data_IF_303264117725
#
_entry.id   IF_303264117725
#
_cell.length_a   1.000
_cell.length_b   1.000
_cell.length_c   1.000
_cell.angle_alpha   90.00
_cell.angle_beta   90.00
_cell.angle_gamma   90.00
#
_symmetry.space_group_name_H-M   'P 1'
#
loop_
_entity.id
_entity.type
_entity.pdbx_description
1 polymer ?
#
# COMPACT_ATOMS: atom_id res chain seq x y z
N UNK A 1 -19.96 -23.97 7.80
CA UNK A 1 -18.59 -23.55 8.78
C UNK A 1 -18.60 -21.88 8.13
N UNK A 2 -17.95 -20.79 9.24
CA UNK A 2 -17.60 -19.42 9.11
C UNK A 2 -16.67 -19.53 8.31
N UNK A 3 -16.82 -18.71 6.98
CA UNK A 3 -15.69 -18.45 6.36
C UNK A 3 -14.51 -17.38 7.00
N UNK A 4 -13.39 -17.67 7.25
CA UNK A 4 -12.72 -17.00 8.32
C UNK A 4 -11.99 -16.09 6.82
N UNK A 5 -11.86 -16.14 5.85
CA UNK A 5 -11.46 -14.91 5.06
C UNK A 5 -12.00 -14.27 3.95
N UNK A 6 -13.34 -14.18 4.78
CA UNK A 6 -14.53 -13.00 4.20
C UNK A 6 -14.48 -11.53 4.50
N UNK A 7 -14.39 -11.38 3.54
CA UNK A 7 -14.61 -9.76 3.75
C UNK A 7 -15.77 -9.09 3.56
N UNK A 8 -16.62 -10.18 3.08
CA UNK A 8 -18.43 -9.60 2.57
C UNK A 8 -18.54 -8.52 3.43
N UNK A 9 -19.09 -7.61 2.87
CA UNK A 9 -19.60 -6.39 3.63
C UNK A 9 -18.91 -5.26 4.19
N UNK A 10 -17.91 -5.37 4.71
CA UNK A 10 -16.56 -4.40 5.30
C UNK A 10 -16.33 -3.24 3.87
N UNK A 11 -16.38 -2.51 4.88
CA UNK A 11 -15.92 -0.81 4.26
C UNK A 11 -14.43 -1.05 4.17
N UNK A 12 -13.72 -1.20 3.16
CA UNK A 12 -12.21 -1.08 2.58
C UNK A 12 -12.36 0.13 1.85
N UNK A 13 -11.17 1.22 3.31
CA UNK A 13 -10.66 2.31 2.49
C UNK A 13 -8.78 2.38 1.68
N UNK A 14 -8.74 2.49 0.75
CA UNK A 14 -7.69 2.60 -0.41
C UNK A 14 -7.15 3.64 -0.42
N UNK A 15 -5.89 4.09 0.44
CA UNK A 15 -5.56 5.23 -0.58
C UNK A 15 -4.28 4.66 -1.69
N UNK A 16 -4.39 5.73 -2.87
CA UNK A 16 -3.50 5.24 -3.84
C UNK A 16 -3.87 3.83 -4.29
N UNK A 17 -5.30 3.97 -4.39
CA UNK A 17 -6.28 3.47 -5.13
C UNK A 17 -5.83 2.81 -6.52
N UNK A 18 -5.83 4.20 -7.34
CA UNK A 18 -6.16 4.31 -8.45
C UNK A 18 -4.65 3.80 -9.68
N UNK A 19 -3.31 3.34 -8.76
CA UNK A 19 -1.99 2.83 -9.39
C UNK A 19 -2.16 1.97 -9.77
N UNK A 20 -1.43 1.18 -10.37
CA UNK A 20 -1.74 -0.24 -11.02
C UNK A 20 -2.03 -1.46 -9.69
N UNK A 21 -1.20 -1.38 -8.57
CA UNK A 21 -2.00 -2.37 -7.27
C UNK A 21 -3.05 -1.69 -6.88
N UNK A 22 -3.35 -0.68 -6.77
CA UNK A 22 -4.44 -0.04 -6.35
C UNK A 22 -5.62 -0.64 -7.12
N UNK A 23 -5.72 -0.29 -8.18
CA UNK A 23 -6.65 -1.36 -9.42
C UNK A 23 -6.59 -2.06 -9.11
N UNK A 24 -5.91 -3.08 -9.07
CA UNK A 24 -6.06 -4.81 -8.95
C UNK A 24 -6.52 -5.41 -7.73
N UNK A 25 -6.30 -4.48 -6.66
CA UNK A 25 -6.48 -4.55 -4.92
C UNK A 25 -7.95 -4.30 -4.89
N UNK A 26 -8.66 -3.08 -5.16
CA UNK A 26 -9.70 -2.51 -5.14
C UNK A 26 -10.80 -2.93 -5.99
N UNK A 27 -10.89 -3.87 -7.35
CA UNK A 27 -11.25 -4.97 -7.83
C UNK A 27 -11.41 -6.17 -7.45
N UNK A 28 -10.52 -6.58 -6.51
CA UNK A 28 -10.44 -7.59 -5.85
C UNK A 28 -11.35 -7.64 -4.34
N UNK A 29 -10.86 -6.88 -4.02
CA UNK A 29 -12.23 -6.86 -2.89
C UNK A 29 -13.62 -6.55 -2.67
N UNK A 30 -13.60 -5.64 -4.06
CA UNK A 30 -14.78 -5.56 -4.66
C UNK A 30 -15.73 -7.05 -4.64
N UNK A 31 -14.96 -7.67 -5.82
CA UNK A 31 -15.42 -8.77 -6.07
C UNK A 31 -15.35 -10.27 -5.40
N UNK A 32 -15.04 -9.75 -3.50
CA UNK A 32 -15.18 -10.91 -2.15
C UNK A 32 -16.26 -9.98 -1.11
N UNK A 33 -17.39 -8.77 -2.16
CA UNK A 33 -18.57 -8.17 -1.76
C UNK A 33 -17.83 -7.35 -0.73
N UNK A 34 -16.94 -6.72 -0.44
CA UNK A 34 -16.48 -5.48 0.35
C UNK A 34 -16.80 -4.38 -0.26
N UNK A 35 -17.43 -3.11 0.46
CA UNK A 35 -17.40 -2.01 -0.26
C UNK A 35 -16.11 -1.21 -0.25
N UNK A 36 -15.95 -0.96 -1.62
CA UNK A 36 -14.37 -0.02 -1.88
C UNK A 36 -14.66 1.68 -2.24
N UNK A 37 -13.83 2.18 -1.19
CA UNK A 37 -13.48 3.66 -1.10
C UNK A 37 -12.11 3.84 -1.87
N UNK A 38 -12.13 4.41 -2.89
CA UNK A 38 -11.14 4.82 -3.46
C UNK A 38 -10.52 5.53 -3.06
N UNK A 39 -9.56 6.36 -2.63
CA UNK A 39 -8.80 7.75 -2.56
C UNK A 39 -7.54 7.53 -3.27
N UNK A 40 -7.81 8.88 -4.01
CA UNK A 40 -6.59 9.15 -4.46
C UNK A 40 -6.54 10.46 -5.18
N UNK A 41 -5.72 11.26 -6.22
CA UNK A 41 -5.47 12.03 -6.72
C UNK A 41 -6.75 12.45 -7.14
N UNK A 42 -6.93 14.06 -7.49
CA UNK A 42 -8.64 14.64 -8.40
C UNK A 42 -7.87 14.37 -10.01
N UNK A 43 -6.30 13.68 -10.27
CA UNK A 43 -5.86 13.98 -11.62
C UNK A 43 -6.46 12.35 -11.97
N UNK A 44 -6.51 11.46 -11.10
CA UNK A 44 -6.60 10.13 -11.02
C UNK A 44 -8.60 9.94 -11.26
N UNK A 45 -9.53 10.78 -11.90
CA UNK A 45 -10.59 10.79 -11.36
C UNK A 45 -11.39 10.03 -12.59
N UNK A 46 -10.72 10.18 -14.06
CA UNK A 46 -10.81 9.05 -15.47
C UNK A 46 -10.64 7.42 -14.54
N UNK A 47 -9.72 7.10 -13.92
CA UNK A 47 -9.47 6.11 -13.85
C UNK A 47 -10.38 5.81 -12.65
N UNK A 48 -10.50 6.30 -11.62
CA UNK A 48 -11.48 5.80 -11.16
C UNK A 48 -12.73 5.76 -11.73
N UNK A 49 -13.52 6.59 -11.95
CA UNK A 49 -14.57 6.34 -12.59
C UNK A 49 -14.72 5.10 -13.48
N UNK A 50 -13.46 4.70 -14.36
CA UNK A 50 -13.45 3.66 -14.94
C UNK A 50 -13.26 2.31 -14.14
N UNK A 51 -12.84 2.09 -13.10
CA UNK A 51 -12.43 1.03 -12.14
C UNK A 51 -14.16 1.00 -11.47
N UNK A 52 -14.66 2.24 -11.00
CA UNK A 52 -16.03 1.84 -10.03
C UNK A 52 -16.91 1.68 -11.46
N UNK A 53 -17.00 1.51 -12.62
CA UNK A 53 -17.89 1.19 -13.60
C UNK A 53 -17.89 -0.14 -13.99
N UNK A 54 -16.59 -0.75 -13.71
CA UNK A 54 -15.93 -2.13 -14.17
C UNK A 54 -17.23 -2.98 -12.39
N UNK A 55 -16.14 -2.66 -11.36
CA UNK A 55 -16.97 -3.36 -10.26
C UNK A 55 -18.26 -3.04 -9.99
N UNK A 56 -19.00 -2.41 -10.74
CA UNK A 56 -20.30 -1.97 -10.58
C UNK A 56 -20.97 -3.02 -11.67
N UNK A 57 -20.41 -3.33 -12.65
CA UNK A 57 -20.78 -4.40 -13.71
C UNK A 57 -20.89 -5.74 -13.06
N UNK A 58 -20.17 -5.80 -12.58
CA UNK A 58 -19.83 -7.49 -11.44
C UNK A 58 -20.62 -7.63 -10.49
N UNK A 59 -21.27 -6.37 -10.19
CA UNK A 59 -22.45 -6.43 -9.09
C UNK A 59 -21.67 -6.18 -7.20
N UNK A 60 -20.58 -5.18 -7.44
CA UNK A 60 -19.79 -4.75 -6.33
C UNK A 60 -19.98 -2.97 -6.63
N UNK A 61 -19.66 -2.99 -4.82
CA UNK A 61 -19.74 -1.57 -4.87
C UNK A 61 -18.59 -0.72 -3.88
N UNK A 62 -18.55 0.65 -5.21
CA UNK A 62 -16.89 1.42 -5.31
C UNK A 62 -17.46 2.51 -5.36
N UNK A 63 -16.98 3.22 -4.65
CA UNK A 63 -16.90 5.08 -5.27
C UNK A 63 -15.67 5.70 -4.20
N UNK A 64 -15.23 6.88 -5.29
CA UNK A 64 -14.22 7.45 -5.22
C UNK A 64 -14.48 9.15 -4.50
N UNK A 65 -13.08 9.51 -3.65
CA UNK A 65 -13.07 10.80 -3.36
C UNK A 65 -11.69 10.87 -3.49
N UNK A 66 -11.26 12.36 -4.20
CA UNK A 66 -10.43 12.95 -4.51
C UNK A 66 -9.50 13.40 -3.23
N UNK A 67 -8.14 12.52 -3.08
CA UNK A 67 -7.68 12.97 -1.96
C UNK A 67 -6.13 12.98 -2.24
N UNK A 68 -5.61 14.43 -1.04
CA UNK A 68 -4.26 13.98 -0.86
C UNK A 68 -3.48 13.93 -0.04
N UNK A 69 -3.15 12.61 0.46
CA UNK A 69 -3.01 12.19 1.79
C UNK A 69 -2.03 13.26 2.80
N UNK A 70 -1.23 13.56 2.19
CA UNK A 70 -0.43 14.94 2.99
C UNK A 70 -1.67 16.23 3.57
N UNK A 71 -3.08 16.27 2.99
CA UNK A 71 -3.65 17.23 3.41
C UNK A 71 -4.64 16.81 4.33
N UNK A 72 -4.69 17.07 5.43
CA UNK A 72 -5.84 16.44 6.67
C UNK A 72 -6.74 17.11 6.54
N UNK A 73 -7.17 18.31 5.98
CA UNK A 73 -8.32 18.70 6.38
C UNK A 73 -9.38 18.00 5.05
N UNK A 74 -8.55 17.56 3.76
CA UNK A 74 -8.74 16.62 2.66
C UNK A 74 -9.08 15.65 3.34
N UNK A 75 -8.60 15.23 3.82
CA UNK A 75 -8.93 13.53 4.85
C UNK A 75 -9.77 13.67 5.59
N UNK A 76 -9.82 14.84 6.70
CA UNK A 76 -11.00 14.73 7.46
C UNK A 76 -12.79 14.80 7.08
N UNK A 77 -12.71 15.63 5.76
CA UNK A 77 -13.60 15.90 4.94
C UNK A 77 -14.29 14.27 4.57
N UNK A 78 -12.97 13.93 3.52
CA UNK A 78 -13.50 12.37 2.93
C UNK A 78 -13.85 11.22 4.06
N UNK A 79 -13.37 11.67 5.59
CA UNK A 79 -13.89 10.39 6.73
C UNK A 79 -15.25 11.57 6.77
N UNK A 80 -15.78 12.24 6.98
CA UNK A 80 -16.82 13.14 7.46
C UNK A 80 -17.90 12.38 6.21
N UNK A 81 -17.65 12.07 4.81
CA UNK A 81 -18.59 11.93 3.96
C UNK A 81 -18.86 10.63 4.05
N UNK A 82 -17.38 9.89 4.12
CA UNK A 82 -17.32 8.17 3.94
C UNK A 82 -18.19 7.75 5.18
N UNK A 83 -17.87 8.04 6.41
CA UNK A 83 -19.17 8.20 7.27
C UNK A 83 -20.53 8.50 7.07
N UNK A 84 -20.69 9.53 6.52
CA UNK A 84 -22.39 9.49 6.03
C UNK A 84 -22.77 8.22 5.33
N UNK A 85 -22.04 8.01 4.40
CA UNK A 85 -22.43 6.96 3.53
C UNK A 85 -22.45 6.00 3.71
N UNK A 86 -21.49 5.56 4.87
CA UNK A 86 -21.33 3.84 4.88
C UNK A 86 -21.28 3.18 6.68
N UNK A 87 -21.48 4.44 7.32
CA UNK A 87 -21.33 4.54 8.53
C UNK A 87 -20.25 3.53 9.66
N UNK A 88 -19.43 3.51 8.76
CA UNK A 88 -17.96 2.75 9.46
C UNK A 88 -16.82 2.74 8.47
N UNK A 89 -15.29 2.29 8.74
CA UNK A 89 -14.55 2.02 8.29
C UNK A 89 -14.07 0.47 8.84
N UNK A 90 -14.12 -0.53 7.97
CA UNK A 90 -13.52 -1.75 8.59
C UNK A 90 -11.89 -2.06 8.33
N UNK A 91 -11.28 -1.98 7.32
CA UNK A 91 -10.37 -1.67 6.76
C UNK A 91 -9.31 -1.01 6.41
N UNK A 92 -8.49 -0.64 6.84
CA UNK A 92 -7.87 0.16 6.04
C UNK A 92 -5.98 0.48 4.83
N UNK A 93 -6.26 0.28 4.15
CA UNK A 93 -5.22 0.06 3.48
C UNK A 93 -4.68 1.29 2.56
N UNK A 94 -3.26 1.73 3.46
CA UNK A 94 -2.17 2.68 2.96
C UNK A 94 -0.95 2.36 1.84
N UNK A 95 -1.38 2.56 0.63
CA UNK A 95 -0.74 2.16 -0.30
C UNK A 95 -0.42 3.63 -0.89
N UNK A 96 -0.73 4.77 -0.96
CA UNK A 96 -0.16 5.85 -1.50
C UNK A 96 1.03 5.66 -1.66
N UNK A 97 1.59 6.36 -2.41
CA UNK A 97 3.37 6.06 -1.69
C UNK A 97 4.36 6.19 -3.33
N UNK A 98 5.53 5.82 -3.48
CA UNK A 98 6.26 5.37 -4.29
C UNK A 98 7.92 5.90 -4.29
N UNK A 99 8.06 5.69 -5.81
CA UNK A 99 9.95 6.10 -5.39
C UNK A 99 10.05 7.63 -6.27
N UNK A 100 10.70 8.61 -6.29
CA UNK A 100 10.94 9.93 -7.15
C UNK A 100 12.24 9.46 -7.67
N UNK A 101 12.28 9.54 -8.59
CA UNK A 101 13.52 10.09 -9.92
C UNK A 101 14.38 10.30 -9.35
N UNK A 102 13.83 11.93 -8.72
CA UNK A 102 15.62 12.70 -8.26
C UNK A 102 15.77 12.49 -6.61
N UNK A 103 14.79 11.11 -6.28
CA UNK A 103 15.57 10.40 -4.72
C UNK A 103 16.56 9.82 -5.32
N UNK A 104 16.93 9.58 -6.45
CA UNK A 104 17.44 8.42 -6.85
C UNK A 104 18.60 8.63 -7.24
N UNK A 105 19.59 7.84 -7.00
CA UNK A 105 21.33 8.04 -7.15
C UNK A 105 21.33 7.47 -8.24
N UNK A 106 21.52 8.33 -9.56
CA UNK A 106 21.98 8.11 -11.26
C UNK A 106 22.88 7.22 -11.09
N UNK A 107 23.08 6.21 -11.90
CA UNK A 107 24.58 5.46 -12.46
C UNK A 107 26.23 5.76 -12.38
N UNK A 108 26.15 7.48 -13.09
CA UNK A 108 26.91 8.28 -13.30
C UNK A 108 27.08 9.08 -11.93
N UNK A 109 26.10 9.61 -10.77
CA UNK A 109 26.04 9.86 -9.78
C UNK A 109 26.80 8.89 -8.48
N UNK A 110 27.04 9.54 -7.82
CA UNK A 110 27.85 9.14 -6.17
C UNK A 110 26.66 9.82 -5.09
N UNK A 111 26.78 9.25 -3.96
CA UNK A 111 26.11 9.64 -2.81
C UNK A 111 26.02 11.40 -2.44
N UNK A 112 27.36 11.54 -2.98
CA UNK A 112 27.10 13.38 -2.36
C UNK A 112 26.48 14.35 -3.63
N UNK A 113 25.99 13.58 -4.85
CA UNK A 113 24.85 14.12 -6.04
C UNK A 113 23.58 14.00 -5.60
N UNK A 114 22.88 13.42 -4.18
CA UNK A 114 22.33 12.90 -3.80
C UNK A 114 20.99 14.31 -3.39
N UNK A 115 19.87 14.45 -4.19
CA UNK A 115 19.37 15.58 -4.13
C UNK A 115 18.21 15.36 -2.96
N UNK A 116 18.65 16.04 -1.69
CA UNK A 116 18.28 15.88 -0.59
C UNK A 116 16.73 16.87 -0.29
N UNK A 117 16.07 17.50 -1.20
CA UNK A 117 14.80 18.17 -1.17
C UNK A 117 13.98 16.89 -1.75
N UNK A 118 14.05 16.04 -2.68
CA UNK A 118 13.81 15.08 -3.27
C UNK A 118 13.49 13.85 -2.10
N UNK A 119 15.15 13.89 -1.36
CA UNK A 119 14.62 12.57 -0.41
C UNK A 119 13.25 13.35 0.82
N UNK A 120 13.48 14.10 1.51
CA UNK A 120 12.16 14.78 1.96
C UNK A 120 11.07 14.81 1.41
N UNK A 121 10.55 15.04 0.45
CA UNK A 121 9.63 15.02 -0.23
C UNK A 121 9.26 13.76 -0.47
N UNK A 122 10.19 12.47 -0.85
CA UNK A 122 9.60 10.91 -1.02
C UNK A 122 9.49 10.81 -0.05
N UNK A 123 9.60 11.30 1.44
CA UNK A 123 9.76 10.21 2.80
C UNK A 123 8.00 11.12 3.09
N UNK A 124 8.12 12.37 2.81
CA UNK A 124 6.77 12.59 3.06
C UNK A 124 6.14 12.31 2.25
N UNK A 125 6.08 11.83 1.09
CA UNK A 125 5.30 11.17 0.42
C UNK A 125 4.48 9.79 1.30
N UNK A 126 5.64 9.24 1.78
CA UNK A 126 5.45 7.31 1.75
C UNK A 126 5.14 6.82 2.97
N UNK A 127 5.59 8.26 4.09
CA UNK A 127 5.66 7.62 5.38
C UNK A 127 4.96 8.68 6.01
N UNK A 128 4.35 10.06 6.01
CA UNK A 128 3.90 10.60 6.03
C UNK A 128 2.07 10.50 5.29
N UNK A 129 2.27 10.20 3.88
CA UNK A 129 1.28 10.02 3.36
C UNK A 129 0.36 8.45 4.11
N UNK A 130 1.02 7.81 4.90
CA UNK A 130 0.46 6.77 5.86
C UNK A 130 0.07 7.22 6.82
N UNK A 131 0.68 8.21 8.17
CA UNK A 131 0.75 8.50 9.11
C UNK A 131 -0.86 9.00 9.36
N UNK A 132 -0.95 10.32 8.12
CA UNK A 132 -2.28 11.06 8.88
C UNK A 132 -3.28 10.38 7.73
N UNK A 133 -3.37 9.33 7.17
CA UNK A 133 -4.68 8.79 6.27
C UNK A 133 -4.95 7.51 8.04
N UNK A 134 -3.59 7.26 8.41
CA UNK A 134 -4.22 6.18 10.06
C UNK A 134 -4.32 7.03 11.12
N UNK A 135 -4.19 8.35 11.15
CA UNK A 135 -4.45 8.95 12.36
C UNK A 135 -6.36 9.86 11.90
N UNK A 136 -6.59 10.06 10.49
CA UNK A 136 -7.63 10.05 10.49
C UNK A 136 -9.03 9.35 10.26
N UNK A 137 -8.65 8.06 9.65
CA UNK A 137 -9.54 6.80 9.29
C UNK A 137 -9.75 5.88 10.38
N UNK A 138 -8.61 5.68 11.04
CA UNK A 138 -8.87 4.80 12.38
C UNK A 138 -9.71 5.43 13.44
N UNK A 139 -10.32 6.57 14.00
CA UNK A 139 -10.75 6.78 14.88
C UNK A 139 -11.94 6.16 14.70
N UNK A 140 -12.79 5.98 13.90
CA UNK A 140 -14.34 4.88 13.79
C UNK A 140 -13.80 3.52 14.14
N UNK A 141 -12.60 2.92 13.91
CA UNK A 141 -12.29 1.48 14.33
C UNK A 141 -11.47 1.66 15.74
N UNK A 142 -10.89 2.82 16.23
CA UNK A 142 -10.86 3.00 17.50
C UNK A 142 -12.16 3.29 18.73
N UNK A 143 -13.24 3.18 17.89
CA UNK A 143 -14.66 3.77 18.62
C UNK A 143 -15.07 2.34 18.93
N UNK A 144 -15.09 1.64 17.85
CA UNK A 144 -16.16 0.59 17.25
C UNK A 144 -15.01 -1.00 18.09
N UNK A 145 -13.56 -0.37 18.33
CA UNK A 145 -12.89 -1.35 18.89
C UNK A 145 -12.37 -2.66 17.75
N UNK A 146 -12.81 -2.27 16.55
CA UNK A 146 -12.46 -3.70 15.64
C UNK A 146 -11.87 -2.71 14.30
N UNK A 147 -11.28 -3.07 13.76
CA UNK A 147 -10.32 -2.78 12.79
C UNK A 147 -8.81 -3.17 11.98
N UNK A 148 -8.74 -3.41 10.94
CA UNK A 148 -7.40 -3.78 10.00
C UNK A 148 -6.98 -2.86 9.37
N UNK A 149 -5.53 -2.54 9.40
CA UNK A 149 -4.79 -1.62 9.19
C UNK A 149 -3.90 -2.17 8.07
N UNK A 150 -3.35 -1.70 7.22
CA UNK A 150 -2.05 -2.47 6.34
C UNK A 150 -1.57 -1.79 5.81
N UNK A 151 -0.45 -1.37 5.93
CA UNK A 151 0.72 -0.16 5.07
C UNK A 151 1.21 -1.11 4.31
N UNK A 152 1.76 -0.05 3.12
CA UNK A 152 2.59 -0.54 2.25
C UNK A 152 4.09 -0.57 2.81
N UNK A 153 5.05 -1.69 2.38
CA UNK A 153 6.46 -1.44 2.82
C UNK A 153 6.96 -1.75 1.96
N UNK A 154 8.11 -1.78 1.73
CA UNK A 154 8.80 -2.46 0.22
C UNK A 154 10.31 -3.50 0.81
N UNK A 155 10.67 -4.62 -0.13
CA UNK A 155 12.00 -5.03 0.18
C UNK A 155 12.74 -3.74 0.53
N UNK A 156 12.98 -2.43 -0.60
CA UNK A 156 13.40 -1.86 -0.13
C UNK A 156 13.93 -1.14 1.59
N UNK A 157 12.72 -1.47 2.45
CA UNK A 157 12.93 -1.25 3.67
C UNK A 157 13.80 -2.61 4.29
N UNK A 158 13.72 -4.05 4.19
CA UNK A 158 14.86 -4.51 4.82
C UNK A 158 15.53 -5.13 3.79
N UNK A 159 16.19 -4.76 3.19
CA UNK A 159 17.35 -4.81 2.45
C UNK A 159 17.54 -3.45 1.53
N UNK A 160 18.65 -2.69 1.92
CA UNK A 160 19.05 -1.71 0.96
C UNK A 160 19.52 -1.98 -0.06
N UNK A 161 18.90 -1.39 -0.96
CA UNK A 161 18.56 -1.27 -2.64
C UNK A 161 19.35 -0.62 -3.27
N UNK A 162 20.37 -0.95 -4.31
CA UNK A 162 21.19 0.26 -4.98
C UNK A 162 20.23 1.08 -5.53
N UNK A 163 20.62 2.67 -6.05
CA UNK A 163 20.05 3.83 -5.98
C UNK A 163 18.52 4.52 -5.08
N UNK A 164 17.70 3.80 -4.93
CA UNK A 164 16.48 4.28 -4.47
C UNK A 164 16.67 4.14 -2.75
N UNK A 165 17.43 5.28 -2.23
CA UNK A 165 18.17 5.59 -1.00
C UNK A 165 16.58 6.26 -0.45
N UNK A 166 16.24 7.33 -1.05
CA UNK A 166 15.05 8.28 0.00
C UNK A 166 13.89 7.21 0.06
N UNK A 167 13.75 6.14 -0.92
CA UNK A 167 12.28 5.31 -0.50
C UNK A 167 12.70 4.21 0.41
N UNK A 168 13.75 3.67 0.08
CA UNK A 168 14.21 3.04 1.11
C UNK A 168 14.21 3.30 2.86
N UNK A 169 14.44 4.06 3.08
CA UNK A 169 14.66 5.06 4.32
C UNK A 169 12.96 5.50 4.51
N UNK A 170 12.31 5.70 3.57
CA UNK A 170 10.80 6.04 4.23
C UNK A 170 10.05 4.98 3.96
N UNK A 171 10.23 3.75 3.63
CA UNK A 171 9.76 1.84 3.79
C UNK A 171 9.94 1.63 4.73
N UNK A 172 11.62 1.45 5.71
CA UNK A 172 12.03 1.41 7.04
C UNK A 172 11.08 2.04 7.63
N UNK A 173 10.97 3.34 7.50
CA UNK A 173 10.19 4.22 8.57
C UNK A 173 8.70 3.55 8.80
N UNK A 174 7.57 3.31 7.70
CA UNK A 174 6.83 2.57 7.31
C UNK A 174 6.77 1.28 8.31
N UNK A 175 7.73 0.27 8.03
CA UNK A 175 7.82 -0.61 8.46
C UNK A 175 7.69 -0.74 10.44
N UNK A 176 8.72 0.42 10.91
CA UNK A 176 8.71 0.47 12.73
C UNK A 176 7.47 1.18 12.77
N UNK A 177 6.97 2.06 11.75
CA UNK A 177 5.57 2.65 12.20
C UNK A 177 4.26 1.87 12.66
N UNK A 178 4.79 0.86 11.62
CA UNK A 178 3.75 -0.60 12.03
C UNK A 178 3.80 -0.99 13.30
N UNK A 179 5.11 -1.69 13.47
CA UNK A 179 4.89 -2.04 14.72
C UNK A 179 4.80 -1.27 16.25
N UNK A 180 5.33 0.03 15.91
CA UNK A 180 4.85 1.14 16.74
C UNK A 180 3.58 1.01 16.91
N UNK A 181 2.87 1.64 16.42
CA UNK A 181 1.49 1.64 16.28
C UNK A 181 0.00 0.36 17.06
N UNK A 182 0.52 -0.66 16.02
CA UNK A 182 0.36 -2.23 16.87
C UNK A 182 0.12 -1.58 18.51
N UNK A 183 1.50 -1.91 18.74
CA UNK A 183 1.62 -1.95 20.49
C UNK A 183 0.47 -0.62 21.05
N UNK A 184 0.43 0.61 20.56
CA UNK A 184 0.19 1.78 20.93
C UNK A 184 -1.92 1.51 21.23
N UNK A 185 -2.26 1.02 20.01
CA UNK A 185 -3.31 0.88 19.77
C UNK A 185 -3.82 -0.28 20.81
N UNK A 186 -3.27 -1.35 20.58
CA UNK A 186 -3.52 -2.88 21.53
C UNK A 186 -3.51 -2.53 23.28
N UNK A 187 -2.43 -1.87 23.29
CA UNK A 187 -2.64 -1.30 24.84
C UNK A 187 -3.71 -0.52 25.39
N UNK A 188 -3.81 0.29 24.32
CA UNK A 188 -4.62 1.53 24.44
C UNK A 188 -6.29 1.54 24.52
N UNK A 189 -6.52 0.53 23.85
CA UNK A 189 -7.46 0.61 23.12
C UNK A 189 -8.49 -1.22 22.78
N UNK A 190 -7.42 -1.96 23.08
CA UNK A 190 -7.69 -3.58 23.29
C UNK A 190 -7.44 -4.35 22.08
N UNK A 191 -7.61 -5.68 22.08
CA UNK A 191 -7.20 -6.50 20.78
C UNK A 191 -7.95 -6.96 19.81
N UNK A 192 -8.91 -5.54 19.45
CA UNK A 192 -9.68 -5.92 18.41
C UNK A 192 -8.95 -4.84 16.90
N UNK A 193 -7.87 -4.29 17.34
CA UNK A 193 -7.60 -3.56 15.94
C UNK A 193 -5.75 -4.04 16.20
N UNK A 194 -6.08 -4.38 14.56
CA UNK A 194 -4.62 -4.86 14.22
C UNK A 194 -3.89 -3.83 12.95
N UNK A 195 -3.04 -3.81 13.06
CA UNK A 195 -1.67 -3.21 12.02
C UNK A 195 -0.57 -3.94 11.60
N UNK A 196 -0.38 -4.19 10.58
CA UNK A 196 0.82 -5.06 9.26
C UNK A 196 0.82 -4.18 8.60
N UNK A 197 1.94 -4.93 7.86
CA UNK A 197 2.46 -4.05 6.42
C UNK A 197 2.86 -4.93 5.42
N UNK A 198 2.44 -5.23 4.31
CA UNK A 198 3.45 -6.40 3.08
C UNK A 198 4.16 -5.71 2.61
N UNK A 199 5.23 -6.17 2.58
CA UNK A 199 6.42 -5.99 1.71
C UNK A 199 6.53 -6.58 0.35
N UNK A 200 6.22 -6.11 -0.39
CA UNK A 200 6.19 -6.26 -1.99
C UNK A 200 7.60 -6.58 -2.57
N UNK A 201 7.90 -7.59 -3.81
CA UNK A 201 8.96 -7.37 -4.19
C UNK A 201 8.88 -6.75 -5.29
N UNK A 202 9.35 -7.35 -6.42
CA UNK A 202 9.71 -6.18 -7.98
C UNK A 202 8.29 -6.86 -8.47
N UNK A 203 7.48 -5.88 -8.52
CA UNK A 203 6.56 -5.77 -9.91
C UNK A 203 6.93 -4.43 -10.80
N UNK A 204 6.50 -4.90 -12.16
CA UNK A 204 6.90 -3.21 -13.38
C UNK A 204 5.22 -2.17 -13.18
N UNK A 205 5.56 -1.46 -12.53
CA UNK A 205 5.00 -0.68 -11.88
C UNK A 205 5.04 0.94 -13.17
N UNK A 206 4.44 1.69 -13.36
CA UNK A 206 4.55 2.88 -14.09
C UNK A 206 5.57 4.01 -13.32
N UNK A 207 6.06 3.79 -12.06
CA UNK A 207 6.82 4.12 -11.55
C UNK A 207 8.06 3.80 -11.43
N UNK A 208 8.38 2.45 -11.85
CA UNK A 208 9.59 1.60 -11.95
C UNK A 208 10.38 1.03 -13.27
N UNK A 209 8.89 1.43 -14.26
CA UNK A 209 9.37 1.02 -15.76
C UNK A 209 10.73 1.28 -16.06
N UNK A 210 10.86 2.63 -15.87
CA UNK A 210 11.84 3.33 -16.79
C UNK A 210 13.23 2.91 -15.85
N UNK A 211 13.34 2.34 -14.73
CA UNK A 211 14.50 1.59 -14.55
C UNK A 211 14.48 0.41 -14.70
N UNK A 212 13.26 -0.54 -14.64
CA UNK A 212 13.19 -1.78 -15.00
C UNK A 212 13.75 -2.15 -17.05
N UNK A 213 12.95 -1.05 -17.38
CA UNK A 213 12.42 -1.69 -18.95
C UNK A 213 13.37 -0.54 -19.85
N UNK A 214 14.16 -1.20 -20.98
CA UNK A 214 14.58 0.16 -21.81
C UNK A 214 13.17 0.58 -23.17
N UNK A 215 13.80 1.36 -23.52
CA UNK A 215 12.10 2.13 -24.30
C UNK A 215 11.70 1.18 -25.79
N UNK A 216 12.71 0.26 -25.66
CA UNK A 216 12.06 -1.46 -27.00
C UNK A 216 11.59 -2.20 -25.76
N UNK A 217 11.45 -2.21 -24.67
CA UNK A 217 10.64 -3.12 -23.73
C UNK A 217 11.29 -4.05 -23.06
N UNK A 218 12.78 -4.41 -23.44
CA UNK A 218 13.51 -5.20 -23.10
C UNK A 218 13.95 -4.90 -21.57
N UNK A 219 14.11 -5.67 -20.81
CA UNK A 219 14.94 -5.69 -19.37
C UNK A 219 16.22 -5.02 -19.44
N UNK A 220 16.25 -4.07 -18.18
CA UNK A 220 17.45 -3.38 -18.29
C UNK A 220 18.80 -4.41 -17.42
N UNK A 221 20.01 -3.98 -17.77
CA UNK A 221 20.92 -4.88 -16.47
C UNK A 221 20.43 -4.79 -14.95
N UNK A 222 19.93 -3.79 -14.31
CA UNK A 222 19.72 -3.96 -13.08
C UNK A 222 18.16 -4.77 -13.11
N UNK A 223 17.59 -4.90 -14.17
CA UNK A 223 16.79 -5.81 -14.20
C UNK A 223 16.84 -7.57 -14.17
N UNK A 224 17.98 -7.70 -14.58
CA UNK A 224 18.64 -9.17 -14.76
C UNK A 224 19.38 -9.36 -13.19
N UNK A 225 20.13 -8.29 -13.09
CA UNK A 225 20.54 -8.63 -11.20
C UNK A 225 19.10 -8.85 -10.33
N UNK A 226 18.17 -8.05 -10.68
CA UNK A 226 17.00 -8.24 -9.31
C UNK A 226 16.30 -9.77 -9.80
N UNK A 227 16.24 -10.30 -10.74
CA UNK A 227 15.60 -11.52 -11.25
C UNK A 227 17.21 -12.78 -10.69
N UNK A 228 18.01 -12.60 -11.49
CA UNK A 228 18.59 -13.48 -10.44
C UNK A 228 19.10 -13.64 -9.15
N UNK A 229 18.30 -12.55 -8.54
CA UNK A 229 18.79 -12.60 -7.14
C UNK A 229 17.02 -12.94 -6.89
N UNK A 230 15.90 -13.17 -7.23
CA UNK A 230 14.60 -13.63 -7.23
C UNK A 230 14.41 -15.16 -7.56
N UNK A 231 14.24 -15.78 -6.52
CA UNK A 231 14.65 -17.63 -6.79
C UNK A 231 13.23 -17.62 -7.96
N UNK A 232 12.21 -16.94 -7.98
CA UNK A 232 10.91 -17.11 -8.60
C UNK A 232 11.80 -16.78 -10.40
N UNK A 233 12.59 -15.99 -10.44
CA UNK A 233 13.23 -15.57 -11.36
C UNK A 233 12.40 -14.99 -12.57
N UNK A 234 11.15 -14.30 -12.30
CA UNK A 234 10.43 -13.00 -12.46
C UNK A 234 9.83 -12.01 -11.43
N UNK A 235 9.49 -11.25 -12.16
CA UNK A 235 8.88 -10.04 -11.54
C UNK A 235 7.57 -10.82 -11.13
N UNK A 236 6.93 -10.07 -10.17
CA UNK A 236 5.35 -10.26 -9.89
C UNK A 236 4.06 -10.18 -10.29
N UNK A 237 3.16 -10.41 -10.39
CA UNK A 237 2.07 -9.82 -10.74
C UNK A 237 1.26 -9.29 -9.66
N UNK A 238 0.25 -8.14 -10.18
CA UNK A 238 -0.31 -7.42 -8.99
C UNK A 238 -1.52 -8.14 -8.16
N UNK A 239 -1.47 -9.10 -8.51
CA UNK A 239 -2.82 -10.63 -8.00
C UNK A 239 -2.07 -11.25 -6.78
N UNK A 240 -0.77 -11.08 -7.15
CA UNK A 240 -0.27 -12.11 -6.56
C UNK A 240 -0.24 -11.71 -4.82
N UNK A 241 -0.91 -10.31 -4.31
CA UNK A 241 -0.34 -9.62 -3.61
C UNK A 241 -1.91 -9.86 -2.73
N UNK A 242 -3.22 -10.15 -3.92
CA UNK A 242 -4.46 -10.20 -2.90
C UNK A 242 -4.58 -10.91 -2.05
N UNK A 243 -4.26 -12.43 -2.15
CA UNK A 243 -4.31 -13.08 -1.33
C UNK A 243 -3.76 -12.79 0.27
N UNK A 244 -2.75 -12.26 0.15
CA UNK A 244 -2.05 -11.97 1.44
C UNK A 244 -2.51 -10.80 2.54
N UNK A 245 -3.04 -9.60 1.71
CA UNK A 245 -4.10 -8.59 1.63
C UNK A 245 -5.56 -8.97 2.31
N UNK A 246 -6.35 -10.06 1.52
CA UNK A 246 -7.64 -10.85 2.04
C UNK A 246 -7.23 -11.17 3.74
N UNK A 247 -6.15 -12.10 3.71
CA UNK A 247 -5.44 -12.36 4.77
C UNK A 247 -5.76 -11.74 6.00
N UNK A 248 -5.02 -10.32 5.81
CA UNK A 248 -4.57 -9.61 6.61
C UNK A 248 -5.79 -8.81 7.04
N UNK A 249 -6.76 -8.70 6.38
CA UNK A 249 -8.16 -7.98 6.22
C UNK A 249 -8.80 -8.27 6.95
N UNK A 250 -8.91 -9.82 6.82
CA UNK A 250 -10.20 -10.95 7.41
C UNK A 250 -10.09 -11.33 8.86
N UNK A 251 -10.52 -12.03 9.89
CA UNK A 251 -10.80 -12.70 10.47
C UNK A 251 -9.48 -13.68 10.62
N UNK A 252 -9.18 -14.50 9.28
CA UNK A 252 -8.07 -15.50 9.37
C UNK A 252 -6.83 -14.95 9.97
N UNK A 253 -6.52 -13.97 9.78
CA UNK A 253 -4.95 -13.33 10.44
C UNK A 253 -5.53 -12.93 11.95
N UNK A 254 -6.80 -12.88 12.83
CA UNK A 254 -7.21 -12.37 14.27
C UNK A 254 -6.03 -12.16 15.03
N UNK A 255 -4.73 -12.74 15.24
CA UNK A 255 -3.65 -12.72 16.11
C UNK A 255 -2.69 -12.43 15.65
N UNK A 256 -2.25 -12.42 14.29
CA UNK A 256 -1.51 -11.32 13.65
C UNK A 256 -2.00 -9.69 13.78
N UNK A 257 -0.72 -9.34 14.30
CA UNK A 257 -0.50 -7.61 14.23
C UNK A 257 0.88 -7.12 14.55
N UNK A 258 1.27 -5.91 13.82
CA UNK A 258 3.04 -5.70 14.13
C UNK A 258 3.57 -6.34 13.56
N UNK A 259 3.46 -7.31 11.95
CA UNK A 259 4.05 -7.98 11.41
C UNK A 259 4.34 -6.96 10.06
N UNK A 260 5.74 -7.47 9.19
CA UNK A 260 5.60 -7.19 7.92
C UNK A 260 5.66 -8.36 7.20
N UNK A 261 4.72 -8.69 6.32
CA UNK A 261 4.82 -10.17 5.40
C UNK A 261 5.45 -9.44 3.85
N UNK A 262 6.21 -10.50 3.88
CA UNK A 262 6.70 -10.56 2.51
C UNK A 262 6.16 -11.09 1.44
N UNK A 263 5.83 -10.69 0.24
CA UNK A 263 5.47 -11.36 -1.04
C UNK A 263 6.45 -10.48 -2.19
N UNK A 264 7.58 -11.70 -2.49
CA UNK A 264 8.71 -10.95 -3.19
C UNK A 264 8.72 -12.45 -4.26
N UNK A 265 8.81 -13.22 -4.20
CA UNK A 265 8.72 -14.35 -4.78
C UNK A 265 10.30 -15.15 -4.43
N UNK A 266 10.64 -14.52 -2.99
CA UNK A 266 11.85 -15.29 -2.21
C UNK A 266 13.25 -14.53 -2.16
N UNK A 267 12.79 -13.33 -2.96
CA UNK A 267 13.99 -11.99 -2.79
C UNK A 267 14.94 -12.06 -1.53
N UNK A 268 13.71 -11.63 -0.92
CA UNK A 268 14.87 -11.46 1.15
C UNK A 268 14.80 -12.62 1.14
N UNK A 269 14.36 -13.57 1.04
CA UNK A 269 15.07 -15.06 2.24
C UNK A 269 16.34 -15.88 1.17
N UNK A 270 16.35 -14.84 -0.11
CA UNK A 270 17.70 -15.76 -0.61
C UNK A 270 18.85 -14.81 -0.60
N UNK A 271 20.29 -15.94 0.00
CA UNK A 271 21.30 -15.18 -0.64
C UNK A 271 22.13 -16.59 -0.47
N UNK A 272 22.87 -16.06 -1.72
CA UNK A 272 23.41 -17.45 -2.35
C UNK A 272 24.49 -18.23 -1.37
#
# INVERSE_FOLDING_TARGET
MRNLFSVEGKVVVMTGACGILGATIVKHFAEQGAKVVLLDLERTREVAEGLIAEIKAEGGEACFFPTNVLDKEVLEQNYTDIMAKYGTIDILLNAAGGNMARATVQPDQTIFDLDVEAVKLCTELNLFGTILPTMVFAKTMVEKKCGSIINFSSESALRPLTRVAGYGVAKAAVSNWTKYLCGELAIKFGDGLRVNAIAPGFLLTNQNRALLTNPDGSLTPRSHTILEHTPYGRFLEPDELVGTLQWLASDASKAVSGTVVVVDGGFDAFSI
#
